data_IF_160094559498
#
_entry.id   IF_160094559498
#
_cell.length_a   1.000
_cell.length_b   1.000
_cell.length_c   1.000
_cell.angle_alpha   90.00
_cell.angle_beta   90.00
_cell.angle_gamma   90.00
#
_symmetry.space_group_name_H-M   'P 1'
#
loop_
_entity.id
_entity.type
_entity.pdbx_description
1 polymer ?
#
# COMPACT_ATOMS: atom_id res chain seq x y z
N UNK A 1 14.31 -7.08 -8.44
CA UNK A 1 13.30 -7.86 -9.44
C UNK A 1 13.68 -7.50 -10.45
N UNK A 2 13.88 -8.50 -11.49
CA UNK A 2 14.08 -8.15 -12.81
C UNK A 2 12.78 -8.19 -13.45
N UNK A 3 12.09 -6.67 -13.62
CA UNK A 3 10.86 -6.61 -13.98
C UNK A 3 11.04 -6.35 -15.51
N UNK A 4 12.15 -6.52 -16.14
CA UNK A 4 12.95 -6.56 -17.55
C UNK A 4 12.29 -8.49 -17.91
N UNK A 5 12.36 -9.00 -17.07
CA UNK A 5 11.87 -10.81 -17.93
C UNK A 5 10.64 -11.17 -17.84
N UNK A 6 10.02 -9.91 -16.68
CA UNK A 6 8.02 -10.13 -16.51
C UNK A 6 7.71 -10.08 -18.00
N UNK A 7 7.02 -10.69 -18.62
CA UNK A 7 6.17 -10.76 -20.04
C UNK A 7 5.12 -9.89 -19.94
N UNK A 8 4.21 -9.82 -18.90
CA UNK A 8 3.17 -8.97 -18.84
C UNK A 8 2.86 -8.49 -17.33
N UNK A 9 3.35 -7.16 -17.52
CA UNK A 9 3.39 -6.91 -16.15
C UNK A 9 1.52 -6.24 -15.76
N UNK A 10 0.97 -6.11 -16.98
CA UNK A 10 -0.36 -6.21 -16.89
C UNK A 10 -0.91 -7.51 -15.91
N UNK A 11 -0.41 -8.17 -16.27
CA UNK A 11 -0.85 -9.51 -14.89
C UNK A 11 -0.97 -9.14 -14.02
N UNK A 12 0.20 -8.79 -13.06
CA UNK A 12 0.76 -8.33 -11.93
C UNK A 12 -0.21 -7.06 -11.04
N UNK A 13 -0.84 -6.10 -11.88
CA UNK A 13 -1.76 -5.41 -11.33
C UNK A 13 -3.16 -6.04 -11.24
N UNK A 14 -3.44 -6.92 -12.16
CA UNK A 14 -4.28 -7.80 -12.60
C UNK A 14 -4.72 -8.88 -11.34
N UNK A 15 -3.28 -9.26 -11.26
CA UNK A 15 -3.32 -9.97 -9.88
C UNK A 15 -3.86 -9.50 -8.44
N UNK A 16 -2.99 -8.25 -8.86
CA UNK A 16 -3.19 -7.18 -6.83
C UNK A 16 -4.30 -7.01 -7.04
N UNK A 17 -5.43 -6.32 -8.12
CA UNK A 17 -6.77 -6.19 -8.31
C UNK A 17 -7.72 -7.39 -7.50
N UNK A 18 -7.05 -8.67 -7.92
CA UNK A 18 -8.37 -9.99 -7.71
C UNK A 18 -7.58 -10.08 -6.07
N UNK A 19 -6.72 -10.23 -5.75
CA UNK A 19 -5.86 -10.11 -4.47
C UNK A 19 -6.55 -9.07 -3.27
N UNK A 20 -6.66 -7.78 -3.97
CA UNK A 20 -7.35 -7.04 -3.53
C UNK A 20 -9.17 -7.01 -3.04
N UNK A 21 -9.78 -7.82 -4.18
CA UNK A 21 -11.20 -7.82 -3.90
C UNK A 21 -11.30 -9.12 -3.30
N UNK A 22 -10.23 -10.12 -2.70
CA UNK A 22 -10.23 -11.41 -2.19
C UNK A 22 -9.96 -11.03 -0.99
N UNK A 23 -8.80 -10.33 -0.82
CA UNK A 23 -9.00 -10.19 0.54
C UNK A 23 -9.87 -8.76 1.39
N UNK A 24 -10.57 -8.21 0.49
CA UNK A 24 -11.85 -7.81 1.06
C UNK A 24 -12.88 -8.29 1.81
N UNK A 25 -13.56 -9.22 0.63
CA UNK A 25 -14.46 -10.46 0.75
C UNK A 25 -14.15 -10.85 1.84
N UNK A 26 -13.12 -11.35 2.18
CA UNK A 26 -12.51 -12.20 3.16
C UNK A 26 -12.75 -11.28 4.54
N UNK A 27 -11.85 -10.21 4.56
CA UNK A 27 -12.35 -9.14 6.05
C UNK A 27 -13.79 -8.50 6.30
N UNK A 28 -14.85 -8.99 5.26
CA UNK A 28 -16.23 -8.75 5.33
C UNK A 28 -16.52 -10.10 6.77
N UNK A 29 -16.10 -11.05 6.46
CA UNK A 29 -16.00 -11.97 7.52
C UNK A 29 -16.26 -11.58 9.36
N UNK A 30 -17.22 -11.68 9.75
CA UNK A 30 -17.40 -11.46 11.57
C UNK A 30 -15.96 -11.31 12.20
N UNK A 31 -14.99 -12.34 11.88
CA UNK A 31 -13.73 -12.51 12.90
C UNK A 31 -12.55 -11.81 12.45
N UNK A 32 -12.72 -11.58 11.21
CA UNK A 32 -11.37 -10.20 10.56
C UNK A 32 -11.56 -9.18 10.46
N UNK A 33 -10.59 -8.73 11.06
CA UNK A 33 -10.55 -6.58 10.55
C UNK A 33 -10.19 -6.41 9.44
N UNK A 34 -11.13 -5.73 8.51
CA UNK A 34 -11.45 -5.30 7.64
C UNK A 34 -9.50 -4.14 6.90
N UNK A 35 -9.85 -3.05 7.90
CA UNK A 35 -8.61 -2.80 7.94
C UNK A 35 -7.22 -2.86 7.91
N UNK A 36 -6.83 -4.12 8.91
CA UNK A 36 -5.78 -4.84 8.56
C UNK A 36 -4.94 -4.92 7.07
N UNK A 37 -6.02 -5.44 6.88
CA UNK A 37 -6.07 -6.19 5.02
C UNK A 37 -6.00 -5.00 4.71
N UNK A 38 -6.80 -4.02 4.59
CA UNK A 38 -6.26 -2.63 3.86
C UNK A 38 -4.98 -2.20 3.81
N UNK A 39 -4.48 -1.89 4.93
CA UNK A 39 -3.17 -1.55 5.98
C UNK A 39 -2.40 -2.81 5.06
N UNK A 40 -2.07 -3.95 5.15
CA UNK A 40 -0.82 -4.96 4.77
C UNK A 40 -1.19 -4.42 2.94
N UNK A 41 -2.19 -4.49 2.63
CA UNK A 41 -2.42 -4.59 0.97
C UNK A 41 -1.47 -3.43 0.67
N UNK A 42 -2.03 -1.97 1.20
CA UNK A 42 -1.76 -0.64 1.14
C UNK A 42 -0.18 -0.50 1.62
N UNK A 43 0.49 -0.75 2.38
CA UNK A 43 1.85 -1.39 2.70
C UNK A 43 2.40 -1.98 1.85
N UNK A 44 1.73 -3.55 1.10
CA UNK A 44 2.52 -3.79 0.61
C UNK A 44 2.80 -3.18 -1.35
N UNK A 45 1.85 -2.19 -1.83
CA UNK A 45 1.78 -1.87 -2.74
C UNK A 45 2.87 -0.75 -2.92
N UNK A 46 2.98 0.12 -1.34
CA UNK A 46 4.05 1.31 -1.36
C UNK A 46 5.32 0.40 -1.30
N UNK A 47 5.83 -0.24 -0.58
CA UNK A 47 6.78 -1.18 -0.39
C UNK A 47 6.80 -1.93 -2.39
N UNK A 48 6.41 -2.44 -2.78
CA UNK A 48 6.49 -2.56 -4.13
C UNK A 48 7.29 -1.61 -5.41
N UNK A 49 6.24 -0.18 -4.71
CA UNK A 49 6.92 0.95 -5.92
C UNK A 49 8.13 1.46 -4.59
N UNK A 50 8.59 1.69 -3.54
CA UNK A 50 10.01 2.08 -3.18
C UNK A 50 10.53 1.00 -3.38
N UNK A 51 10.71 -0.38 -3.97
CA UNK A 51 11.62 -1.20 -4.19
C UNK A 51 11.62 -1.59 -5.65
N UNK A 52 10.65 -1.53 -6.85
CA UNK A 52 10.51 -1.40 -7.88
C UNK A 52 11.83 -0.86 -8.63
N UNK A 53 12.58 -2.01 -9.43
CA UNK A 53 14.23 -1.57 -10.13
C UNK A 53 13.67 -0.77 -11.01
N UNK A 54 12.97 -1.40 -12.36
CA UNK A 54 12.29 -0.95 -13.67
C UNK A 54 10.54 -0.42 -13.51
N UNK A 55 10.87 1.10 -13.74
CA UNK A 55 9.76 1.46 -14.05
C UNK A 55 9.78 1.72 -15.57
N UNK A 56 11.08 2.03 -16.26
CA UNK A 56 11.72 1.05 -17.29
C UNK A 56 11.07 0.55 -18.45
N UNK A 57 9.90 -0.61 -17.62
CA UNK A 57 9.18 -1.72 -18.44
C UNK A 57 8.11 -1.18 -18.76
N UNK A 58 6.99 -0.61 -17.88
CA UNK A 58 6.40 0.59 -18.24
C UNK A 58 6.83 1.40 -19.55
N UNK A 59 7.50 1.95 -19.43
CA UNK A 59 8.18 3.07 -20.95
C UNK A 59 8.33 2.38 -22.00
N UNK A 60 8.78 0.98 -21.73
CA UNK A 60 8.56 0.25 -23.01
C UNK A 60 7.29 -0.51 -23.37
N UNK A 61 6.28 -0.39 -22.57
CA UNK A 61 5.23 -0.76 -22.99
C UNK A 61 4.23 0.32 -23.65
N UNK A 62 2.99 -0.26 -24.67
CA UNK A 62 1.98 1.23 -24.69
C UNK A 62 0.81 1.12 -24.13
N UNK A 63 1.37 0.93 -22.71
CA UNK A 63 0.32 0.55 -21.76
C UNK A 63 -0.18 1.94 -21.23
N UNK A 64 0.41 2.88 -20.85
CA UNK A 64 0.82 4.21 -20.32
C UNK A 64 -0.11 5.04 -21.64
N UNK A 65 -0.16 5.09 -22.64
CA UNK A 65 -0.21 5.78 -24.05
C UNK A 65 -1.77 5.17 -24.21
N UNK A 66 -1.94 4.09 -24.39
CA UNK A 66 -3.16 3.74 -24.18
C UNK A 66 -4.11 3.60 -23.51
N UNK A 67 -4.42 3.58 -21.93
CA UNK A 67 -4.52 4.29 -21.33
C UNK A 67 -5.30 5.55 -21.25
N UNK A 68 -4.57 6.18 -21.15
CA UNK A 68 -4.70 8.13 -21.80
C UNK A 68 -5.50 8.36 -22.96
N UNK A 69 -5.38 7.69 -24.11
CA UNK A 69 -6.36 7.49 -25.13
C UNK A 69 -7.58 6.27 -24.51
N UNK A 70 -7.76 6.27 -23.90
CA UNK A 70 -9.20 5.36 -23.06
C UNK A 70 -10.27 6.49 -23.59
N UNK A 71 -11.53 5.73 -22.99
CA UNK A 71 -12.77 6.64 -23.73
C UNK A 71 -12.79 6.94 -22.12
N UNK A 72 -12.34 6.70 -21.36
CA UNK A 72 -12.57 7.52 -19.54
C UNK A 72 -11.81 8.67 -19.31
N UNK A 73 -10.59 8.59 -20.26
CA UNK A 73 -9.26 9.88 -20.05
C UNK A 73 -9.32 10.66 -21.07
N UNK A 74 -9.26 10.05 -22.31
CA UNK A 74 -9.29 10.68 -23.58
C UNK A 74 -10.31 12.17 -23.92
N UNK A 75 -11.01 12.10 -23.44
CA UNK A 75 -11.77 13.60 -22.87
C UNK A 75 -10.69 14.82 -22.24
N UNK A 76 -10.33 14.70 -21.33
CA UNK A 76 -9.71 15.58 -20.68
C UNK A 76 -8.25 15.96 -21.48
N UNK A 77 -7.66 15.36 -22.80
CA UNK A 77 -6.71 15.29 -23.56
C UNK A 77 -7.10 16.65 -25.01
N UNK A 78 -6.18 17.80 -25.19
CA UNK A 78 -6.54 18.26 -26.08
C UNK A 78 -5.75 17.16 -27.77
N UNK A 79 -6.63 17.74 -28.47
CA UNK A 79 -6.30 16.84 -30.29
C UNK A 79 -4.90 16.52 -30.38
N UNK A 80 -4.15 17.83 -30.18
CA UNK A 80 -2.65 17.74 -30.33
C UNK A 80 -2.12 16.67 -29.63
N UNK A 81 -2.16 16.53 -28.34
CA UNK A 81 -1.44 15.49 -26.75
C UNK A 81 -1.99 14.29 -27.44
N UNK A 82 -3.37 13.84 -28.07
CA UNK A 82 -3.89 12.76 -28.31
C UNK A 82 -2.71 12.18 -29.52
N UNK A 83 -2.99 13.03 -30.67
CA UNK A 83 -1.88 12.81 -32.23
C UNK A 83 -0.44 12.08 -31.61
N UNK A 84 0.23 12.96 -30.37
CA UNK A 84 1.37 12.48 -30.42
C UNK A 84 1.49 11.38 -29.50
N UNK A 85 0.56 11.02 -28.77
CA UNK A 85 -0.01 9.65 -27.97
C UNK A 85 0.06 8.67 -28.89
N UNK A 86 -1.00 8.49 -30.01
CA UNK A 86 -0.83 7.36 -30.95
C UNK A 86 0.61 7.68 -31.66
N UNK A 87 1.13 8.60 -32.33
CA UNK A 87 2.50 8.43 -33.26
C UNK A 87 3.60 7.64 -31.92
N UNK A 88 3.61 7.51 -30.56
CA UNK A 88 4.63 6.90 -29.34
C UNK A 88 3.95 5.64 -29.61
N UNK A 89 3.06 5.59 -29.60
CA UNK A 89 2.56 4.02 -29.71
C UNK A 89 2.78 3.35 -31.04
N UNK A 90 2.74 3.68 -32.29
CA UNK A 90 3.43 3.31 -33.29
C UNK A 90 4.99 3.26 -33.17
N UNK A 91 5.38 3.94 -32.47
CA UNK A 91 6.75 4.09 -32.33
C UNK A 91 7.51 2.70 -31.45
N UNK A 92 6.57 2.83 -30.48
CA UNK A 92 6.69 1.58 -29.53
C UNK A 92 6.87 0.33 -30.12
N UNK A 93 5.36 -0.24 -30.97
CA UNK A 93 5.07 -1.12 -31.44
C UNK A 93 6.29 -1.26 -32.44
N UNK A 94 6.55 -0.89 -33.58
CA UNK A 94 7.39 -0.75 -34.45
C UNK A 94 8.92 -1.65 -33.85
N UNK A 95 9.25 -0.64 -32.77
CA UNK A 95 10.75 -1.03 -31.80
C UNK A 95 10.32 -2.66 -30.85
N UNK A 96 9.07 -2.67 -30.94
CA UNK A 96 8.71 -3.98 -30.05
C UNK A 96 8.97 -4.89 -30.97
N UNK A 97 8.13 -4.67 -32.13
CA UNK A 97 8.33 -6.28 -33.24
C UNK A 97 9.36 -6.35 -33.91
N UNK A 98 10.16 -4.94 -34.07
CA UNK A 98 11.99 -5.53 -34.36
C UNK A 98 12.56 -6.13 -33.64
N UNK A 99 12.74 -5.98 -32.10
CA UNK A 99 13.08 -7.16 -31.25
C UNK A 99 12.54 -8.17 -31.18
N UNK A 100 11.11 -8.78 -31.16
CA UNK A 100 10.37 -10.35 -31.70
C UNK A 100 11.20 -10.60 -32.85
N UNK A 101 11.38 -9.99 -34.01
CA UNK A 101 12.00 -10.63 -35.40
C UNK A 101 13.25 -10.81 -34.70
N UNK A 102 14.07 -9.59 -33.97
CA UNK A 102 15.47 -10.62 -33.90
C UNK A 102 16.07 -11.45 -32.79
N UNK A 103 15.24 -11.63 -31.88
CA UNK A 103 14.51 -12.41 -31.20
C UNK A 103 14.32 -13.74 -31.45
N UNK A 104 13.57 -13.71 -32.56
CA UNK A 104 13.00 -15.02 -33.35
C UNK A 104 14.35 -15.77 -34.52
N UNK A 105 14.96 -14.38 -34.87
CA UNK A 105 15.81 -14.80 -35.63
C UNK A 105 17.49 -15.63 -34.92
N UNK A 106 17.31 -15.11 -33.78
CA UNK A 106 18.41 -15.73 -32.64
C UNK A 106 17.86 -17.34 -32.03
N UNK A 107 16.52 -17.61 -32.22
CA UNK A 107 16.44 -18.76 -31.99
C UNK A 107 16.31 -19.99 -32.57
N UNK A 108 15.86 -19.39 -34.61
CA UNK A 108 16.01 -20.05 -35.54
C UNK A 108 17.74 -20.17 -35.74
N UNK A 109 18.54 -19.12 -35.55
CA UNK A 109 19.46 -19.58 -35.52
C UNK A 109 20.87 -20.73 -34.56
N UNK A 110 20.40 -20.62 -33.41
CA UNK A 110 20.56 -21.37 -32.55
C UNK A 110 20.10 -23.03 -32.88
N UNK A 111 18.91 -23.05 -33.16
CA UNK A 111 18.06 -24.27 -33.77
C UNK A 111 18.83 -24.60 -34.96
N UNK A 112 19.22 -23.91 -36.14
CA UNK A 112 20.29 -24.10 -36.91
C UNK A 112 21.90 -24.52 -36.96
N UNK A 113 22.10 -25.31 -35.62
CA UNK A 113 23.37 -25.69 -35.39
C UNK A 113 24.46 -24.68 -35.31
N UNK A 114 24.09 -22.97 -35.21
CA UNK A 114 25.38 -22.05 -35.54
C UNK A 114 25.87 -22.12 -33.75
N UNK A 115 27.46 -22.23 -33.65
CA UNK A 115 28.18 -22.54 -32.76
C UNK A 115 28.11 -21.35 -31.90
N UNK A 116 27.31 -21.58 -30.19
CA UNK A 116 27.32 -20.54 -29.30
C UNK A 116 28.36 -19.43 -29.68
N UNK A 117 29.41 -19.72 -29.69
CA UNK A 117 30.40 -18.44 -29.97
C UNK A 117 30.54 -17.56 -31.06
N UNK A 118 29.86 -17.78 -31.72
CA UNK A 118 29.61 -17.01 -33.25
C UNK A 118 28.03 -16.20 -32.78
N UNK A 119 27.39 -16.85 -32.50
CA UNK A 119 25.93 -15.97 -31.94
C UNK A 119 26.36 -15.15 -30.23
N UNK A 120 27.34 -15.78 -29.47
CA UNK A 120 27.99 -14.77 -28.55
C UNK A 120 28.92 -13.25 -28.84
N UNK A 121 29.54 -13.53 -29.75
CA UNK A 121 30.17 -12.53 -30.77
C UNK A 121 29.19 -11.53 -31.43
N UNK A 122 28.10 -11.96 -32.37
CA UNK A 122 26.76 -11.04 -32.70
C UNK A 122 26.40 -10.79 -31.53
N UNK A 123 26.38 -11.45 -30.26
CA UNK A 123 25.47 -10.80 -29.46
C UNK A 123 26.30 -9.63 -28.57
N UNK A 124 27.63 -9.83 -28.47
CA UNK A 124 28.71 -8.68 -27.93
C UNK A 124 28.59 -7.43 -28.60
N UNK A 125 28.19 -7.62 -30.34
CA UNK A 125 28.27 -6.18 -31.11
C UNK A 125 27.09 -6.07 -30.96
N UNK A 126 26.22 -6.37 -30.93
CA UNK A 126 24.61 -5.52 -30.96
C UNK A 126 24.27 -5.06 -28.96
N UNK A 127 25.41 -5.60 -28.20
CA UNK A 127 25.24 -5.37 -26.51
C UNK A 127 26.22 -3.79 -26.56
N UNK A 128 27.09 -3.70 -27.24
CA UNK A 128 27.95 -2.38 -27.41
C UNK A 128 27.05 -1.35 -28.16
N UNK A 129 25.97 -1.54 -28.89
CA UNK A 129 25.21 -0.61 -29.35
C UNK A 129 23.75 -0.36 -28.45
N UNK A 130 23.44 -1.22 -27.98
CA UNK A 130 21.95 -1.25 -27.53
C UNK A 130 21.51 -1.08 -26.81
N UNK A 131 22.24 -1.73 -25.36
CA UNK A 131 22.04 -1.59 -23.93
C UNK A 131 22.16 -0.01 -23.35
N UNK A 132 20.90 1.22 -23.73
CA UNK A 132 21.03 2.43 -22.75
C UNK A 132 21.72 1.93 -21.37
N UNK A 133 22.76 2.99 -20.66
CA UNK A 133 22.66 2.58 -19.38
C UNK A 133 21.83 2.89 -18.47
N UNK A 134 21.09 1.55 -17.59
CA UNK A 134 20.02 2.03 -16.31
C UNK A 134 20.23 3.03 -15.45
N UNK A 135 20.79 4.54 -16.61
CA UNK A 135 20.32 5.62 -15.44
C UNK A 135 18.52 5.71 -15.14
N UNK A 136 18.55 5.18 -14.28
CA UNK A 136 17.50 5.68 -13.38
C UNK A 136 16.89 6.61 -13.29
N UNK A 137 15.95 7.52 -14.23
CA UNK A 137 15.03 8.67 -14.43
C UNK A 137 14.84 9.52 -13.19
N UNK A 138 14.89 10.44 -13.35
CA UNK A 138 14.46 11.31 -12.19
C UNK A 138 12.86 11.03 -11.36
N UNK A 139 12.35 10.84 -12.42
CA UNK A 139 10.72 10.25 -11.95
C UNK A 139 10.67 8.75 -11.06
N UNK A 140 11.28 8.02 -11.65
CA UNK A 140 11.51 7.17 -10.82
C UNK A 140 12.15 7.35 -9.24
N UNK A 141 13.19 8.12 -8.96
CA UNK A 141 13.50 8.07 -7.85
C UNK A 141 12.73 8.82 -7.19
N UNK A 142 11.48 9.84 -7.33
CA UNK A 142 10.58 10.53 -7.12
C UNK A 142 9.74 9.45 -6.37
N UNK A 143 8.80 8.66 -7.42
CA UNK A 143 8.40 7.47 -7.07
C UNK A 143 8.94 6.76 -5.63
N UNK A 144 9.92 6.17 -5.37
CA UNK A 144 10.32 5.75 -4.93
C UNK A 144 10.73 6.47 -3.32
N UNK A 145 11.39 7.52 -3.30
CA UNK A 145 11.44 8.40 -2.37
C UNK A 145 10.19 8.71 -1.51
N UNK A 146 9.29 9.38 -2.43
CA UNK A 146 7.36 9.30 -1.90
C UNK A 146 7.11 7.96 -1.22
N UNK A 147 7.10 6.87 -2.02
CA UNK A 147 6.40 5.82 -1.57
C UNK A 147 7.35 4.69 -0.64
N UNK A 148 8.56 5.27 0.37
CA UNK A 148 9.49 5.27 1.18
C UNK A 148 8.87 6.15 2.45
N UNK A 149 8.79 7.40 1.92
CA UNK A 149 8.65 8.28 2.96
C UNK A 149 7.53 8.09 3.51
N UNK A 150 6.22 8.09 2.62
CA UNK A 150 4.97 7.74 2.95
C UNK A 150 5.32 6.30 4.00
N UNK A 151 5.41 5.17 3.63
CA UNK A 151 6.34 4.07 4.62
C UNK A 151 6.56 4.43 6.15
N UNK A 152 7.21 5.02 5.62
CA UNK A 152 8.10 5.74 7.11
C UNK A 152 7.23 6.90 8.21
N UNK A 153 6.09 7.64 7.54
CA UNK A 153 5.11 8.11 8.56
C UNK A 153 4.20 6.98 8.85
N UNK A 154 3.49 6.72 7.92
CA UNK A 154 2.54 5.57 8.64
C UNK A 154 3.42 4.47 9.75
N UNK A 155 4.45 4.32 9.60
CA UNK A 155 4.63 3.61 10.78
C UNK A 155 5.37 4.42 12.30
N UNK A 156 5.88 5.35 12.04
CA UNK A 156 6.17 6.13 12.98
C UNK A 156 4.37 6.83 13.44
N UNK A 157 4.01 6.83 12.55
CA UNK A 157 2.30 6.83 13.10
C UNK A 157 1.55 6.15 13.91
N UNK A 158 2.04 4.47 13.31
CA UNK A 158 1.38 3.41 14.15
C UNK A 158 2.17 3.55 15.49
N UNK A 159 3.00 3.43 15.38
CA UNK A 159 4.56 3.25 16.47
C UNK A 159 4.06 4.08 17.82
N UNK A 160 3.50 5.93 17.40
CA UNK A 160 3.32 6.60 18.42
C UNK A 160 1.43 6.80 18.78
N UNK A 161 0.71 5.63 17.95
CA UNK A 161 -0.59 5.46 18.18
C UNK A 161 -0.61 4.16 18.97
N UNK A 162 0.33 2.97 19.20
CA UNK A 162 0.41 2.39 19.44
C UNK A 162 1.05 2.16 20.94
N UNK A 163 1.82 3.48 20.74
CA UNK A 163 2.55 3.70 22.49
C UNK A 163 2.38 4.33 23.16
N UNK A 164 1.33 5.01 22.87
CA UNK A 164 1.20 6.47 24.03
C UNK A 164 -0.54 6.25 23.97
N UNK A 165 -1.08 5.66 24.85
CA UNK A 165 -2.28 5.16 25.60
C UNK A 165 -3.52 6.33 25.23
N UNK A 166 -2.92 7.57 25.41
CA UNK A 166 -3.63 8.76 25.72
C UNK A 166 -3.78 9.03 23.80
N UNK A 167 -3.32 8.50 22.98
CA UNK A 167 -4.04 9.29 21.66
C UNK A 167 -4.71 8.01 21.11
N UNK A 168 -4.33 7.15 21.36
CA UNK A 168 -5.17 5.66 20.98
C UNK A 168 -6.95 6.03 21.67
N UNK A 169 -6.69 6.35 22.52
CA UNK A 169 -8.17 6.07 23.32
C UNK A 169 -9.02 7.47 22.83
N UNK A 170 -8.37 8.62 22.78
CA UNK A 170 -9.01 9.72 21.51
C UNK A 170 -9.91 9.50 20.49
N UNK A 171 -9.02 8.21 19.67
CA UNK A 171 -9.34 8.03 18.48
C UNK A 171 -10.50 6.87 17.94
N UNK A 172 -11.84 7.60 17.53
CA UNK A 172 -12.70 7.15 17.23
C UNK A 172 -12.89 6.09 15.78
N UNK A 173 -12.70 4.67 15.71
CA UNK A 173 -12.54 4.27 14.59
C UNK A 173 -13.81 4.35 13.85
N UNK A 174 -13.80 4.88 12.26
CA UNK A 174 -14.96 4.27 11.15
C UNK A 174 -15.44 3.01 11.57
N UNK A 175 -16.97 2.68 11.90
CA UNK A 175 -17.26 1.87 12.22
C UNK A 175 -16.89 0.33 10.54
N UNK A 176 -16.81 -0.83 11.43
CA UNK A 176 -16.38 -1.98 10.22
C UNK A 176 -17.81 -2.49 9.34
N UNK A 177 -17.49 -2.15 8.32
CA UNK A 177 -18.44 -2.82 7.01
C UNK A 177 -17.71 -4.12 7.27
N UNK A 178 -19.34 -5.04 7.37
CA UNK A 178 -19.26 -6.55 7.66
C UNK A 178 -20.56 -6.97 6.84
N UNK A 179 -20.57 -8.24 6.15
CA UNK A 179 -21.62 -8.98 5.69
C UNK A 179 -23.01 -8.91 6.32
N UNK A 180 -23.07 -8.87 8.01
CA UNK A 180 -24.21 -8.51 8.98
C UNK A 180 -24.53 -7.18 9.39
N UNK A 181 -23.73 -5.94 8.26
CA UNK A 181 -24.29 -4.92 8.29
C UNK A 181 -22.58 -3.93 8.84
N UNK A 182 -23.51 -2.64 9.20
CA UNK A 182 -22.32 -1.82 9.47
C UNK A 182 -22.05 -2.03 11.57
N UNK A 183 -21.07 -2.02 11.63
CA UNK A 183 -20.54 -2.65 13.03
C UNK A 183 -19.77 -1.41 13.95
N UNK A 184 -20.20 -0.66 14.58
CA UNK A 184 -19.44 0.25 15.71
C UNK A 184 -19.33 -0.69 16.57
N UNK A 185 -17.79 -0.25 16.53
CA UNK A 185 -17.19 -0.41 18.48
C UNK A 185 -17.30 0.84 19.19
N UNK A 186 -17.67 0.44 20.30
CA UNK A 186 -18.27 1.42 21.55
C UNK A 186 -16.66 0.56 22.45
N UNK A 187 -15.95 2.40 23.06
CA UNK A 187 -14.22 1.99 23.27
C UNK A 187 -14.64 2.61 24.73
N UNK A 188 -13.89 2.43 25.61
CA UNK A 188 -13.99 2.75 27.35
C UNK A 188 -12.62 2.26 27.65
N UNK A 189 -12.22 2.86 28.99
CA UNK A 189 -11.32 2.46 29.96
C UNK A 189 -12.80 1.69 31.06
N UNK A 190 -11.88 0.37 31.17
CA UNK A 190 -12.14 -0.29 31.84
C UNK A 190 -11.97 -0.23 33.22
N UNK A 191 -12.82 0.02 34.07
CA UNK A 191 -12.95 0.39 35.68
C UNK A 191 -13.43 -0.87 36.28
N UNK A 192 -13.69 -1.65 35.86
CA UNK A 192 -13.96 -3.12 36.61
C UNK A 192 -12.93 -4.32 35.80
N UNK A 193 -11.78 -3.98 36.42
CA UNK A 193 -10.59 -5.17 36.10
C UNK A 193 -10.81 -6.56 36.49
N UNK A 194 -11.33 -6.84 37.47
CA UNK A 194 -11.72 -7.74 38.21
C UNK A 194 -12.52 -8.61 37.71
N UNK A 195 -13.71 -8.01 37.14
CA UNK A 195 -14.34 -8.81 36.21
C UNK A 195 -14.07 -9.31 34.65
N UNK A 196 -12.58 -9.11 34.05
CA UNK A 196 -11.99 -9.76 33.12
C UNK A 196 -11.25 -11.05 33.48
N UNK A 197 -10.86 -11.41 35.00
CA UNK A 197 -10.76 -12.48 35.59
C UNK A 197 -11.49 -13.40 36.08
N UNK A 198 -11.08 -14.74 35.84
CA UNK A 198 -12.24 -15.62 36.92
C UNK A 198 -11.46 -15.55 38.29
N UNK A 199 -10.11 -15.84 38.54
CA UNK A 199 -9.52 -15.55 39.94
C UNK A 199 -8.70 -14.30 39.98
N UNK A 200 -8.60 -14.01 41.05
CA UNK A 200 -7.88 -12.69 41.65
C UNK A 200 -6.64 -12.54 41.52
N UNK A 201 -6.20 -14.06 41.63
CA UNK A 201 -4.65 -14.79 41.56
C UNK A 201 -3.98 -14.29 39.72
N UNK A 202 -4.95 -14.51 39.01
CA UNK A 202 -4.06 -14.35 37.72
C UNK A 202 -4.28 -12.82 36.83
N UNK A 203 -4.46 -11.79 38.25
CA UNK A 203 -4.33 -10.50 37.51
C UNK A 203 -2.89 -9.95 37.83
N UNK A 204 -2.02 -10.00 36.53
CA UNK A 204 -0.61 -9.43 36.74
C UNK A 204 -0.66 -7.76 37.54
N UNK A 205 0.47 -8.18 37.56
CA UNK A 205 0.93 -6.29 38.47
C UNK A 205 0.56 -5.38 38.02
N UNK A 206 1.09 -5.83 36.42
CA UNK A 206 0.91 -4.62 35.19
C UNK A 206 -0.74 -4.00 35.33
N UNK A 207 -1.40 -4.75 35.82
CA UNK A 207 -2.53 -4.38 34.88
C UNK A 207 -3.39 -3.99 36.03
N UNK A 208 -3.04 -3.93 37.70
CA UNK A 208 -3.79 -3.64 39.09
C UNK A 208 -3.33 -2.35 39.18
N UNK A 209 -2.85 -1.35 38.03
CA UNK A 209 -2.41 0.25 38.42
C UNK A 209 -2.68 0.89 37.28
N UNK A 210 -3.39 0.18 35.93
CA UNK A 210 -3.49 1.03 35.13
C UNK A 210 -4.71 1.09 34.44
N UNK A 211 -5.00 2.03 33.40
CA UNK A 211 -6.52 2.20 33.09
C UNK A 211 -6.53 1.21 31.75
N UNK A 212 -6.93 0.32 31.61
CA UNK A 212 -7.03 -0.68 30.00
C UNK A 212 -8.14 0.21 29.67
N UNK A 213 -7.82 0.72 28.45
CA UNK A 213 -8.38 1.32 27.39
C UNK A 213 -9.15 0.03 26.44
N UNK A 214 -10.34 -0.39 26.09
CA UNK A 214 -10.44 -1.58 24.93
C UNK A 214 -11.77 -1.03 24.22
N UNK A 215 -12.01 -1.87 23.08
CA UNK A 215 -13.27 -1.81 22.53
C UNK A 215 -13.90 -2.92 22.49
N UNK A 216 -15.11 -3.03 22.94
CA UNK A 216 -16.36 -3.68 22.56
C UNK A 216 -17.08 -3.62 21.16
N UNK A 217 -17.67 -4.89 20.74
CA UNK A 217 -18.81 -4.82 19.88
C UNK A 217 -20.07 -4.69 20.48
N UNK A 218 -20.31 -4.71 21.24
CA UNK A 218 -21.45 -4.59 21.87
C UNK A 218 -21.72 -3.54 22.84
N UNK A 219 -22.81 -2.69 23.15
CA UNK A 219 -23.09 -1.88 23.99
C UNK A 219 -22.93 -2.23 25.19
N UNK A 220 -23.95 -3.79 25.84
CA UNK A 220 -23.64 -4.43 27.24
C UNK A 220 -23.31 -4.50 27.33
N UNK A 221 -21.80 -5.28 26.51
CA UNK A 221 -20.25 -5.65 27.03
C UNK A 221 -19.79 -4.16 27.59
N UNK A 222 -19.58 -3.41 26.89
CA UNK A 222 -19.14 -2.39 27.23
C UNK A 222 -19.47 -2.10 28.72
N UNK A 223 -20.88 -1.41 28.24
CA UNK A 223 -21.82 -0.93 30.16
C UNK A 223 -21.05 -2.09 31.36
N UNK A 224 -21.29 -3.43 30.96
CA UNK A 224 -20.61 -4.66 31.95
C UNK A 224 -19.15 -4.35 32.75
N UNK A 225 -18.37 -3.78 31.69
CA UNK A 225 -16.65 -3.60 31.89
C UNK A 225 -16.59 -2.38 32.63
N UNK A 226 -17.23 -1.40 31.68
CA UNK A 226 -16.86 -0.10 31.81
C UNK A 226 -17.67 0.82 33.24
N UNK A 227 -19.16 0.23 33.69
CA UNK A 227 -19.93 1.41 34.26
C UNK A 227 -21.15 1.75 33.39
N UNK A 228 -22.15 2.12 33.71
CA UNK A 228 -23.34 2.72 33.08
C UNK A 228 -22.85 4.25 32.20
N UNK A 229 -21.87 5.04 33.26
CA UNK A 229 -21.14 6.13 33.04
C UNK A 229 -20.19 5.69 31.91
N UNK A 230 -20.22 4.63 31.01
CA UNK A 230 -19.33 4.55 29.54
C UNK A 230 -19.35 5.56 28.82
N UNK A 231 -20.52 6.13 28.62
CA UNK A 231 -20.66 7.54 27.81
C UNK A 231 -19.98 8.66 28.52
N UNK A 232 -19.69 8.67 29.94
CA UNK A 232 -19.14 10.28 30.15
C UNK A 232 -17.90 9.94 29.67
N UNK A 233 -17.12 8.38 29.82
CA UNK A 233 -15.64 8.60 29.66
C UNK A 233 -15.40 8.20 28.86
N UNK A 234 -16.42 8.54 27.48
CA UNK A 234 -16.28 8.22 25.77
C UNK A 234 -14.81 9.87 25.84
N UNK A 235 -14.11 9.17 24.38
CA UNK A 235 -13.21 10.49 24.06
C UNK A 235 -14.55 11.15 23.55
N UNK A 236 -13.61 12.21 23.46
CA UNK A 236 -14.29 13.66 23.35
C UNK A 236 -14.73 13.92 21.15
N UNK A 237 -16.09 13.73 21.14
CA UNK A 237 -16.91 13.89 19.57
C UNK A 237 -15.71 14.87 18.70
N UNK A 238 -15.42 15.12 17.43
CA UNK A 238 -14.48 15.80 16.57
C UNK A 238 -13.31 15.82 16.35
N UNK A 239 -13.03 15.15 15.66
CA UNK A 239 -11.08 14.65 14.79
C UNK A 239 -11.45 15.63 13.49
N UNK A 240 -12.79 16.40 13.16
CA UNK A 240 -12.60 17.26 12.19
C UNK A 240 -13.19 18.79 12.83
N UNK A 241 -13.08 19.04 14.13
CA UNK A 241 -12.49 20.02 14.85
C UNK A 241 -11.50 20.57 14.98
N UNK A 242 -11.06 19.69 15.15
CA UNK A 242 -9.12 19.64 15.83
C UNK A 242 -8.19 19.56 14.56
N UNK A 243 -8.87 20.28 13.32
CA UNK A 243 -7.26 20.78 11.98
C UNK A 243 -5.98 21.63 13.14
N UNK A 244 -6.65 21.32 14.03
CA UNK A 244 -6.06 22.79 14.86
C UNK A 244 -4.61 21.87 16.09
N UNK A 245 -5.36 20.63 16.15
CA UNK A 245 -4.63 20.33 17.28
C UNK A 245 -3.74 18.97 16.68
N UNK A 246 -3.81 18.36 15.65
CA UNK A 246 -3.11 17.82 14.70
C UNK A 246 -1.82 18.22 14.60
N UNK A 247 -1.41 19.68 14.67
CA UNK A 247 -0.41 20.37 14.48
C UNK A 247 0.41 20.25 15.70
N UNK A 248 -0.56 20.26 17.01
CA UNK A 248 0.30 19.86 18.03
C UNK A 248 0.62 18.53 18.28
N UNK A 249 0.07 18.15 17.71
CA UNK A 249 0.41 16.14 17.75
C UNK A 249 2.23 16.00 17.21
N UNK A 250 1.81 16.38 16.30
CA UNK A 250 2.99 16.46 15.09
C UNK A 250 4.27 17.63 15.97
N UNK A 251 3.97 18.75 16.59
CA UNK A 251 4.91 19.27 17.52
C UNK A 251 5.19 18.67 18.47
N UNK A 252 4.63 17.81 19.43
CA UNK A 252 4.68 16.74 20.46
C UNK A 252 5.18 15.92 20.12
N UNK A 253 5.20 15.14 19.30
CA UNK A 253 5.84 14.57 17.98
C UNK A 253 7.26 14.57 17.88
N UNK A 254 7.75 15.95 17.56
CA UNK A 254 8.89 16.58 17.43
C UNK A 254 9.51 16.71 18.67
N UNK A 255 9.13 16.85 20.02
CA UNK A 255 9.37 17.75 21.08
C UNK A 255 9.97 15.78 22.06
N UNK A 256 9.77 14.78 21.42
CA UNK A 256 10.01 13.73 22.12
C UNK A 256 10.77 13.30 21.29
N UNK A 257 10.87 13.21 19.69
CA UNK A 257 12.51 12.85 19.12
C UNK A 257 13.11 13.45 19.84
N UNK A 258 13.37 15.04 19.85
CA UNK A 258 14.67 15.49 20.65
C UNK A 258 14.58 15.52 21.98
N UNK A 259 14.13 14.59 23.07
CA UNK A 259 14.73 14.34 24.16
C UNK A 259 14.97 12.68 24.04
N UNK A 260 15.07 11.90 23.00
CA UNK A 260 15.84 10.74 22.83
C UNK A 260 17.20 11.32 22.43
#
# INVERSE_FOLDING_TARGET
EYWNSIPRPVFLIFYNIITVIVGFVIGLSSNIDNYCHMGGCLFGMLWGFATIKSVSSCDKCTIVERSLLSPLVAWAFPKRWKAKLRLAIAFKKDRGDRKREAFQAQKVAMESGVSTRRIAVIKKKFDRQGAPPCRMRLREWVIRLASSATIIILIILATIFLSNPMLYSRYRPPGQYKFTGWQTCDCCFVTKVEKLFTEESQIPTQYLNRSMFWCFSDVESAKHYCGDDYENARPMQNLLESSHDAIDILATAGANINAL
#
